data_IF_666961858189
#
_entry.id   IF_666961858189
#
_cell.length_a   1.000
_cell.length_b   1.000
_cell.length_c   1.000
_cell.angle_alpha   90.00
_cell.angle_beta   90.00
_cell.angle_gamma   90.00
#
_symmetry.space_group_name_H-M   'P 1'
#
loop_
_entity.id
_entity.type
_entity.pdbx_description
1 polymer ?
#
# COMPACT_ATOMS: atom_id res chain seq x y z
N UNK A 1 -18.78 0.12 -17.10
CA UNK A 1 -18.99 -0.06 -15.45
C UNK A 1 -18.58 2.25 -16.15
N UNK A 2 -20.75 2.54 -15.86
CA UNK A 2 -20.43 3.43 -15.73
C UNK A 2 -19.97 4.92 -14.85
N UNK A 3 -19.02 5.79 -15.37
CA UNK A 3 -18.43 7.00 -14.60
C UNK A 3 -19.40 7.65 -13.86
N UNK A 4 -20.50 7.91 -13.98
CA UNK A 4 -22.04 8.03 -13.08
C UNK A 4 -21.82 7.33 -11.86
N UNK A 5 -21.71 6.20 -11.79
CA UNK A 5 -21.91 5.00 -10.63
C UNK A 5 -21.26 5.30 -9.77
N UNK A 6 -19.58 5.37 -10.11
CA UNK A 6 -18.17 5.86 -9.80
C UNK A 6 -18.15 6.80 -8.55
N UNK A 7 -18.83 7.99 -9.62
CA UNK A 7 -18.85 9.51 -8.68
C UNK A 7 -19.49 9.59 -7.60
N UNK A 8 -21.11 8.87 -7.29
CA UNK A 8 -21.94 8.44 -6.28
C UNK A 8 -21.08 7.69 -5.20
N UNK A 9 -20.09 6.91 -5.74
CA UNK A 9 -19.65 6.04 -4.36
C UNK A 9 -18.67 6.84 -3.76
N UNK A 10 -17.85 7.67 -4.49
CA UNK A 10 -16.85 8.99 -3.82
C UNK A 10 -17.28 9.67 -2.74
N UNK A 11 -16.81 9.66 -1.60
CA UNK A 11 -17.62 10.44 -0.95
C UNK A 11 -16.21 11.84 -0.33
N UNK A 12 -15.26 11.52 -0.69
CA UNK A 12 -13.79 12.32 -0.30
C UNK A 12 -12.90 12.29 -1.63
N UNK A 13 -12.36 13.31 -2.14
CA UNK A 13 -11.58 13.39 -3.29
C UNK A 13 -10.72 14.01 -2.25
N UNK A 14 -9.60 13.33 -2.16
CA UNK A 14 -7.68 14.14 -1.60
C UNK A 14 -7.09 14.03 -3.11
N UNK A 15 -7.06 15.55 -3.86
CA UNK A 15 -5.96 15.83 -4.40
C UNK A 15 -4.89 17.03 -4.31
N UNK A 16 -3.47 16.81 -5.35
CA UNK A 16 -2.78 17.37 -4.80
C UNK A 16 -2.94 19.16 -5.54
N UNK A 17 -2.33 19.99 -5.28
CA UNK A 17 -2.48 21.50 -6.14
C UNK A 17 -1.73 21.54 -7.64
N UNK A 18 -1.89 20.66 -8.54
CA UNK A 18 -1.16 20.83 -9.74
C UNK A 18 -2.60 21.43 -10.71
N UNK A 19 -1.78 22.51 -11.81
CA UNK A 19 -2.92 22.78 -12.55
C UNK A 19 -4.08 22.33 -13.34
N UNK A 20 -3.49 20.68 -13.40
CA UNK A 20 -4.92 20.24 -14.25
C UNK A 20 -6.34 19.74 -13.74
N UNK A 21 -5.87 20.50 -12.15
CA UNK A 21 -7.12 20.10 -11.29
C UNK A 21 -7.78 21.49 -10.76
N UNK A 22 -8.77 21.85 -11.94
CA UNK A 22 -9.27 23.22 -12.36
C UNK A 22 -10.01 23.53 -11.19
N UNK A 23 -10.66 24.36 -11.11
CA UNK A 23 -11.96 24.91 -10.62
C UNK A 23 -13.06 24.30 -11.05
N UNK A 24 -13.44 23.77 -12.51
CA UNK A 24 -13.97 23.08 -13.41
C UNK A 24 -14.19 21.79 -12.68
N UNK A 25 -13.13 21.30 -12.24
CA UNK A 25 -12.83 19.99 -12.04
C UNK A 25 -13.30 19.76 -10.45
N UNK A 26 -12.89 20.81 -9.91
CA UNK A 26 -13.99 20.65 -8.50
C UNK A 26 -15.35 20.49 -8.63
N UNK A 27 -15.81 21.72 -9.13
CA UNK A 27 -17.34 22.06 -9.77
C UNK A 27 -18.10 20.51 -9.75
N UNK A 28 -17.40 19.66 -10.60
CA UNK A 28 -17.73 18.24 -10.92
C UNK A 28 -18.72 17.38 -9.83
N UNK A 29 -17.49 17.34 -9.14
CA UNK A 29 -17.47 15.96 -8.06
C UNK A 29 -18.08 16.81 -6.42
N UNK A 30 -17.79 18.20 -6.85
CA UNK A 30 -18.70 18.78 -5.60
C UNK A 30 -20.27 18.46 -5.85
N UNK A 31 -20.80 18.57 -7.09
CA UNK A 31 -22.20 18.79 -7.74
C UNK A 31 -22.77 17.21 -7.84
N UNK A 32 -21.60 16.45 -7.15
CA UNK A 32 -21.87 15.06 -7.12
C UNK A 32 -22.12 14.39 -5.34
N UNK A 33 -21.69 15.58 -4.75
CA UNK A 33 -21.83 15.47 -3.18
C UNK A 33 -20.18 14.88 -3.10
N UNK A 34 -19.10 14.80 -3.87
CA UNK A 34 -18.10 14.32 -3.45
C UNK A 34 -17.32 15.81 -2.37
N UNK A 35 -16.77 15.26 -1.63
CA UNK A 35 -16.34 16.34 -0.39
C UNK A 35 -14.42 16.28 -1.11
N UNK A 36 -14.43 17.71 -1.64
CA UNK A 36 -12.99 17.95 -2.53
C UNK A 36 -11.81 18.26 -1.45
N UNK A 37 -10.67 17.94 -0.73
CA UNK A 37 -9.45 17.90 -0.33
C UNK A 37 -8.49 18.08 -0.84
N UNK A 38 -7.69 19.47 -1.12
CA UNK A 38 -6.79 19.66 -1.46
C UNK A 38 -5.53 19.41 -0.65
N UNK A 39 -4.58 18.55 -0.60
CA UNK A 39 -2.93 18.67 -0.03
C UNK A 39 -2.43 20.40 0.20
N UNK A 40 -1.98 20.39 1.57
CA UNK A 40 -1.17 21.56 2.08
C UNK A 40 -0.44 21.72 0.72
N UNK A 41 -0.05 23.34 0.97
CA UNK A 41 0.52 24.03 -0.34
C UNK A 41 2.14 23.12 -0.16
N UNK A 42 3.07 22.68 -0.66
CA UNK A 42 3.54 21.63 -1.25
C UNK A 42 4.15 21.13 0.13
N UNK A 43 3.51 19.63 0.02
CA UNK A 43 4.03 19.14 0.94
C UNK A 43 4.82 18.02 0.46
N UNK A 44 6.30 17.71 0.03
CA UNK A 44 7.10 17.74 -1.03
C UNK A 44 7.08 16.23 -0.32
N UNK A 45 7.49 15.69 1.28
CA UNK A 45 7.99 14.87 1.91
C UNK A 45 6.22 13.91 1.87
N UNK A 46 5.37 14.75 2.18
CA UNK A 46 3.78 13.43 1.47
C UNK A 46 3.82 12.79 0.06
N UNK A 47 4.02 13.71 -0.85
CA UNK A 47 3.96 13.11 -1.90
C UNK A 47 5.37 11.85 -2.22
N UNK A 48 6.55 12.50 -1.79
CA UNK A 48 7.95 11.49 -1.57
C UNK A 48 7.32 10.37 -1.43
N UNK A 49 6.71 9.86 -0.09
CA UNK A 49 6.39 8.68 0.59
C UNK A 49 4.83 8.01 -0.26
N UNK A 50 3.83 8.75 -0.59
CA UNK A 50 2.63 8.35 -1.71
C UNK A 50 3.70 7.99 -2.95
N UNK A 51 4.57 8.39 -3.99
CA UNK A 51 4.91 8.17 -4.48
C UNK A 51 5.91 6.76 -4.61
N UNK A 52 6.78 6.82 -3.56
CA UNK A 52 7.54 5.49 -2.91
C UNK A 52 6.90 4.33 -2.92
N UNK A 53 5.99 4.55 -2.07
CA UNK A 53 5.02 3.41 -1.95
C UNK A 53 4.28 3.11 -2.94
N UNK A 54 4.00 3.73 -4.12
CA UNK A 54 3.42 3.69 -5.47
C UNK A 54 3.97 2.48 -6.12
N UNK A 55 5.43 3.32 -6.21
CA UNK A 55 6.59 2.66 -6.86
C UNK A 55 7.29 1.00 -6.46
N UNK A 56 6.62 1.18 -4.80
CA UNK A 56 7.38 -0.22 -4.39
C UNK A 56 6.04 -0.87 -4.59
N UNK A 57 4.56 -0.64 -4.75
CA UNK A 57 3.94 -1.55 -5.09
C UNK A 57 3.96 -2.08 -6.69
N UNK A 58 3.94 -1.15 -7.69
CA UNK A 58 4.03 -1.45 -9.09
C UNK A 58 5.47 -2.55 -9.36
N UNK A 59 6.36 -1.89 -8.52
CA UNK A 59 7.89 -3.00 -8.65
C UNK A 59 7.37 -4.75 -7.94
N UNK A 60 6.67 -4.64 -7.25
CA UNK A 60 6.13 -6.31 -6.12
C UNK A 60 5.29 -6.79 -6.94
N UNK A 61 4.38 -6.09 -7.22
CA UNK A 61 2.80 -6.62 -7.41
C UNK A 61 2.52 -6.71 -8.90
N UNK A 62 1.97 -5.45 -9.90
CA UNK A 62 1.88 -5.53 -10.76
C UNK A 62 2.68 -6.20 -12.31
N UNK A 63 3.91 -5.98 -11.75
CA UNK A 63 5.01 -7.02 -12.66
C UNK A 63 5.02 -8.25 -12.42
N UNK A 64 4.90 -8.84 -11.50
CA UNK A 64 4.53 -10.04 -11.52
C UNK A 64 2.99 -11.10 -11.19
N UNK A 65 2.05 -10.46 -11.02
CA UNK A 65 0.54 -10.81 -10.90
C UNK A 65 -0.48 -10.23 -11.70
N UNK A 66 -1.03 -11.21 -12.83
CA UNK A 66 -1.93 -10.80 -13.41
C UNK A 66 -3.32 -10.55 -12.69
N UNK A 67 -3.63 -9.46 -12.47
CA UNK A 67 -5.08 -9.03 -12.03
C UNK A 67 -6.94 -8.90 -12.81
N UNK A 68 -6.97 -9.53 -12.30
CA UNK A 68 -8.39 -9.92 -13.42
C UNK A 68 -9.25 -9.22 -13.20
N UNK A 69 -9.57 -8.85 -11.98
CA UNK A 69 -10.47 -8.04 -11.58
C UNK A 69 -10.43 -6.96 -10.14
N UNK A 70 -11.70 -6.39 -10.09
CA UNK A 70 -11.54 -5.13 -8.44
C UNK A 70 -11.23 -6.43 -7.56
N UNK A 71 -12.02 -7.09 -7.31
CA UNK A 71 -12.39 -8.33 -6.49
C UNK A 71 -10.85 -9.16 -5.75
N UNK A 72 -10.24 -9.10 -6.90
CA UNK A 72 -8.85 -9.93 -7.19
C UNK A 72 -7.85 -8.89 -6.54
N UNK A 73 -7.93 -7.53 -7.37
CA UNK A 73 -6.92 -6.39 -6.95
C UNK A 73 -6.82 -6.49 -5.47
N UNK A 74 -8.02 -6.48 -4.38
CA UNK A 74 -8.56 -5.83 -3.29
C UNK A 74 -7.90 -6.98 -2.25
N UNK A 75 -8.09 -8.65 -2.67
CA UNK A 75 -7.11 -9.53 -2.15
C UNK A 75 -5.90 -9.76 -2.24
N UNK A 76 -5.36 -9.74 -3.42
CA UNK A 76 -4.22 -9.00 -3.10
C UNK A 76 -3.32 -8.48 -2.34
N UNK A 77 -3.72 -6.78 -2.63
CA UNK A 77 -3.42 -5.64 -1.70
C UNK A 77 -3.52 -6.34 -0.56
N UNK A 78 -4.58 -6.79 0.20
CA UNK A 78 -5.00 -6.50 1.54
C UNK A 78 -3.90 -8.05 2.13
N UNK A 79 -3.26 -9.00 1.16
CA UNK A 79 -2.71 -10.04 1.81
C UNK A 79 -0.92 -9.37 1.61
N UNK A 80 -0.84 -8.26 0.72
CA UNK A 80 0.24 -7.80 0.84
C UNK A 80 0.35 -6.53 1.61
N UNK A 81 -0.55 -5.84 2.24
CA UNK A 81 -0.44 -4.88 3.42
C UNK A 81 -0.17 -5.61 4.65
N UNK A 82 -0.84 -6.83 5.10
CA UNK A 82 -0.65 -7.88 6.15
C UNK A 82 0.91 -8.12 5.71
N UNK A 83 1.69 -8.26 4.76
CA UNK A 83 3.22 -9.37 4.66
C UNK A 83 3.98 -7.73 5.04
N UNK A 84 3.40 -6.78 4.31
CA UNK A 84 4.43 -5.50 4.38
C UNK A 84 4.47 -4.87 5.72
N UNK A 85 3.64 -4.93 6.35
CA UNK A 85 3.40 -4.20 7.95
C UNK A 85 3.69 -4.94 8.73
N UNK A 86 3.61 -6.70 8.55
CA UNK A 86 3.99 -7.94 10.24
C UNK A 86 5.14 -8.33 9.52
N UNK A 87 5.60 -8.45 8.13
CA UNK A 87 6.87 -9.70 7.94
C UNK A 87 7.87 -9.09 7.06
N UNK A 88 7.48 -7.88 6.36
CA UNK A 88 8.53 -7.24 5.42
C UNK A 88 9.76 -7.00 5.90
N UNK A 89 11.16 -6.91 6.08
CA UNK A 89 12.34 -6.35 6.81
C UNK A 89 12.40 -4.96 6.02
N UNK A 90 12.43 -3.80 7.08
CA UNK A 90 12.54 -2.55 6.36
C UNK A 90 14.11 -2.08 6.99
N UNK A 91 15.06 -2.15 5.94
CA UNK A 91 16.88 -1.39 6.20
C UNK A 91 16.62 0.09 7.10
N UNK A 92 15.56 0.91 6.62
CA UNK A 92 15.83 2.47 8.16
C UNK A 92 14.75 1.60 9.18
N UNK A 93 14.20 0.40 9.81
CA UNK A 93 13.80 -0.26 10.96
C UNK A 93 14.68 -1.53 10.98
N UNK A 94 16.31 -1.24 10.90
CA UNK A 94 17.08 -2.02 11.42
C UNK A 94 16.51 -3.88 10.93
N UNK A 95 15.84 -4.18 9.93
CA UNK A 95 15.41 -5.22 9.39
C UNK A 95 14.15 -5.49 10.27
N UNK A 96 13.16 -4.66 10.89
CA UNK A 96 12.23 -4.93 11.23
C UNK A 96 11.28 -4.90 10.50
N UNK A 97 9.81 -5.67 10.59
CA UNK A 97 8.95 -4.85 9.94
C UNK A 97 8.02 -3.53 10.43
N UNK A 98 6.97 -2.83 9.76
CA UNK A 98 6.64 -1.80 10.13
C UNK A 98 6.16 -1.69 11.24
N UNK A 99 5.12 -2.79 11.77
CA UNK A 99 3.98 -2.72 13.01
C UNK A 99 5.10 -3.26 14.19
N UNK A 100 6.58 -3.46 14.29
CA UNK A 100 7.46 -4.03 15.18
C UNK A 100 8.61 -2.69 15.45
N UNK A 101 8.30 -2.16 14.42
CA UNK A 101 9.11 -0.33 14.35
C UNK A 101 10.07 -0.68 15.84
N UNK A 102 9.29 -0.60 16.89
CA UNK A 102 9.59 0.08 18.13
C UNK A 102 9.77 -1.14 18.86
N UNK A 103 10.04 -2.63 18.21
CA UNK A 103 10.59 -4.04 19.23
C UNK A 103 12.00 -3.86 19.24
N UNK A 104 12.95 -4.68 19.90
CA UNK A 104 14.35 -4.43 20.06
C UNK A 104 14.01 -6.06 19.31
N UNK A 105 14.97 -6.07 17.75
CA UNK A 105 15.41 -7.52 17.11
C UNK A 105 15.45 -8.67 17.72
N UNK A 106 14.75 -9.27 17.57
CA UNK A 106 15.07 -11.10 18.46
C UNK A 106 16.21 -11.48 18.32
N UNK A 107 17.39 -11.66 19.11
CA UNK A 107 18.45 -12.73 18.86
C UNK A 107 18.32 -13.57 18.75
N UNK A 108 18.40 -14.61 17.79
CA UNK A 108 17.64 -15.96 17.09
C UNK A 108 18.99 -16.78 16.77
N UNK A 109 19.53 -17.81 18.37
CA UNK A 109 20.20 -18.54 17.85
C UNK A 109 19.72 -19.69 16.84
N UNK A 110 19.71 -19.54 15.35
CA UNK A 110 19.53 -20.17 14.29
C UNK A 110 19.89 -22.07 14.80
N UNK A 111 21.05 -22.38 15.01
CA UNK A 111 20.92 -23.60 15.36
C UNK A 111 20.18 -24.35 16.14
N UNK A 112 19.35 -23.55 17.26
CA UNK A 112 18.31 -24.68 18.03
C UNK A 112 17.20 -24.27 17.37
N UNK A 113 16.72 -23.53 15.94
CA UNK A 113 15.52 -23.02 15.43
C UNK A 113 15.54 -23.92 14.03
N UNK A 114 14.45 -24.11 13.93
CA UNK A 114 14.10 -25.30 12.42
C UNK A 114 13.38 -23.53 11.57
N UNK A 115 13.57 -23.19 10.63
CA UNK A 115 13.06 -22.08 10.02
C UNK A 115 12.09 -22.87 8.74
N UNK A 116 10.26 -22.24 9.16
CA UNK A 116 9.92 -22.79 7.91
C UNK A 116 9.64 -21.59 7.12
N UNK A 117 9.04 -22.12 5.68
CA UNK A 117 9.25 -20.93 4.71
C UNK A 117 7.63 -20.87 4.34
N UNK A 118 7.24 -19.84 4.62
CA UNK A 118 5.27 -19.34 4.47
C UNK A 118 5.52 -18.59 3.09
N UNK A 119 4.57 -19.23 2.26
CA UNK A 119 4.58 -18.87 0.96
C UNK A 119 3.11 -17.35 0.99
N UNK A 120 3.19 -16.25 0.48
CA UNK A 120 2.68 -15.21 0.59
C UNK A 120 2.48 -14.81 -1.16
N UNK A 121 1.13 -14.59 -1.43
CA UNK A 121 0.70 -14.15 -2.73
C UNK A 121 0.90 -14.96 -4.14
N UNK A 122 0.74 -16.32 -3.60
CA UNK A 122 0.73 -17.24 -4.40
C UNK A 122 2.05 -17.63 -5.06
N UNK A 123 3.13 -18.01 -3.43
CA UNK A 123 4.52 -18.21 -3.83
C UNK A 123 5.51 -17.07 -4.82
N UNK A 124 4.41 -15.42 -4.76
CA UNK A 124 5.51 -14.19 -4.90
C UNK A 124 6.38 -14.02 -3.92
N UNK A 125 6.31 -13.79 -2.85
CA UNK A 125 6.80 -13.88 -1.57
C UNK A 125 6.76 -14.66 -0.60
N UNK A 126 7.98 -14.81 0.68
CA UNK A 126 7.79 -15.26 1.55
C UNK A 126 8.32 -14.91 2.59
N UNK A 127 7.63 -15.40 3.92
CA UNK A 127 7.63 -15.43 5.13
C UNK A 127 8.75 -16.55 5.66
N UNK A 128 9.69 -16.04 6.60
CA UNK A 128 10.70 -17.10 7.23
C UNK A 128 9.97 -16.95 9.09
N UNK A 129 9.68 -18.12 9.18
CA UNK A 129 9.50 -17.82 10.81
C UNK A 129 10.13 -19.53 11.41
N UNK A 130 10.15 -18.68 12.35
CA UNK A 130 10.95 -19.67 13.48
C UNK A 130 10.34 -20.80 14.04
N UNK A 131 10.25 -22.20 13.88
CA UNK A 131 9.25 -23.04 14.58
C UNK A 131 10.18 -23.65 15.56
N UNK A 132 9.91 -24.00 16.69
CA UNK A 132 10.08 -24.74 18.10
C UNK A 132 10.27 -25.75 17.41
#
# INVERSE_FOLDING_TARGET
>A
MDLGQLTESVKVLIRDRAGQFTSSFDAVFTAAGTRILASPPQPPRANAICARMIATLRRELPGRLLIVNEHHLRRVLTEYLCHYNAARPHRALRQLAPAQAHARPPQINLAEHRIRRKQVLGGLTHEYLTAA
#
